data_IF_076466335309
#
_entry.id   IF_076466335309
#
_cell.length_a   1.000
_cell.length_b   1.000
_cell.length_c   1.000
_cell.angle_alpha   90.00
_cell.angle_beta   90.00
_cell.angle_gamma   90.00
#
_symmetry.space_group_name_H-M   'P 1'
#
loop_
_entity.id
_entity.type
_entity.pdbx_description
1 polymer ?
#
# COMPACT_ATOMS: atom_id res chain seq x y z
N UNK A 1 10.78 6.91 -31.22
CA UNK A 1 11.36 5.77 -30.59
C UNK A 1 10.55 4.82 -30.34
N UNK A 2 10.76 3.73 -30.41
CA UNK A 2 9.68 2.25 -30.10
C UNK A 2 10.36 1.88 -28.44
N UNK A 3 9.39 2.05 -27.68
CA UNK A 3 10.31 1.29 -26.32
C UNK A 3 10.37 0.04 -26.81
N UNK A 4 11.74 -0.27 -26.15
CA UNK A 4 12.67 -1.24 -26.58
C UNK A 4 11.57 -2.85 -26.05
N UNK A 5 10.82 -2.49 -24.71
CA UNK A 5 10.06 -3.25 -23.87
C UNK A 5 8.67 -3.04 -24.06
N UNK A 6 7.99 -3.06 -25.37
CA UNK A 6 6.50 -2.18 -25.03
C UNK A 6 5.38 -2.81 -24.68
N UNK A 7 5.51 -4.44 -23.57
CA UNK A 7 4.58 -4.85 -22.54
C UNK A 7 4.59 -3.97 -21.42
N UNK A 8 5.82 -3.51 -21.09
CA UNK A 8 5.97 -2.85 -19.64
C UNK A 8 5.69 -1.28 -19.38
N UNK A 9 5.17 -0.96 -20.17
CA UNK A 9 3.92 0.38 -20.15
C UNK A 9 2.47 -0.11 -20.67
N UNK A 10 1.61 0.41 -19.86
CA UNK A 10 0.43 -0.11 -20.61
C UNK A 10 0.03 0.42 -21.66
N UNK A 11 -0.26 -0.04 -23.10
CA UNK A 11 -0.90 0.21 -24.46
C UNK A 11 -1.80 0.83 -23.85
N UNK A 12 -2.62 1.83 -24.68
CA UNK A 12 -3.63 2.91 -24.62
C UNK A 12 -4.87 2.17 -24.86
N UNK A 13 -4.84 0.58 -25.54
CA UNK A 13 -5.82 -0.11 -26.44
C UNK A 13 -6.92 -0.90 -25.62
N UNK A 14 -6.58 -0.79 -24.12
CA UNK A 14 -7.14 -2.34 -22.98
C UNK A 14 -8.16 -1.40 -22.42
N UNK A 15 -9.80 -2.07 -22.75
CA UNK A 15 -10.92 -1.48 -22.00
C UNK A 15 -10.71 -1.51 -20.60
N UNK A 16 -11.64 -1.02 -19.76
CA UNK A 16 -11.69 -1.04 -17.98
C UNK A 16 -11.66 -1.94 -17.51
N UNK A 17 -11.05 -2.44 -16.92
CA UNK A 17 -11.19 -3.67 -15.81
C UNK A 17 -11.33 -3.17 -14.71
N UNK A 18 -12.50 -3.57 -13.65
CA UNK A 18 -12.41 -2.54 -12.29
C UNK A 18 -11.73 -3.52 -11.24
N UNK A 19 -10.77 -4.37 -11.69
CA UNK A 19 -9.86 -5.11 -10.67
C UNK A 19 -8.94 -5.43 -11.00
N UNK A 20 -7.41 -5.88 -10.60
CA UNK A 20 -5.95 -6.36 -10.87
C UNK A 20 -7.05 -7.94 -10.96
N UNK A 21 -5.91 -8.27 -12.11
CA UNK A 21 -5.92 -10.17 -12.20
C UNK A 21 -4.35 -10.12 -11.74
N UNK A 22 -4.74 -11.88 -11.30
CA UNK A 22 -3.40 -12.73 -10.49
C UNK A 22 -3.16 -13.70 -11.40
N UNK A 23 -2.17 -13.68 -12.16
CA UNK A 23 -2.15 -15.24 -13.30
C UNK A 23 -0.98 -15.71 -12.92
N UNK A 24 -1.01 -16.91 -13.04
CA UNK A 24 0.39 -18.00 -12.66
C UNK A 24 1.01 -17.64 -11.21
N UNK A 25 0.40 -16.91 -9.98
CA UNK A 25 0.87 -16.83 -8.83
C UNK A 25 0.45 -17.22 -7.84
N UNK A 26 1.20 -17.34 -6.37
CA UNK A 26 0.72 -17.56 -5.29
C UNK A 26 0.19 -17.37 -4.44
N UNK A 27 -1.21 -17.11 -3.65
CA UNK A 27 -1.13 -16.49 -2.50
C UNK A 27 -0.62 -16.51 -1.09
N UNK A 28 -0.47 -15.36 -0.35
CA UNK A 28 0.39 -15.39 1.07
C UNK A 28 -0.83 -16.38 1.83
N UNK A 29 -0.03 -17.62 2.74
CA UNK A 29 -0.90 -18.62 3.29
C UNK A 29 -1.51 -17.82 4.12
N UNK A 30 -2.95 -18.25 4.75
CA UNK A 30 -3.62 -18.16 5.62
C UNK A 30 -2.95 -18.16 7.19
N UNK A 31 -1.52 -19.14 7.20
CA UNK A 31 -1.16 -19.74 8.07
C UNK A 31 0.04 -18.64 8.71
N UNK A 32 -0.14 -17.55 7.91
CA UNK A 32 0.74 -15.90 7.81
C UNK A 32 -0.10 -15.34 8.78
N UNK A 33 0.13 -14.89 10.34
CA UNK A 33 -0.61 -14.38 11.06
C UNK A 33 0.14 -12.22 10.88
N UNK A 34 0.99 -12.36 10.36
CA UNK A 34 1.86 -11.08 10.23
C UNK A 34 2.84 -11.03 9.45
N UNK A 35 2.74 -10.15 8.38
CA UNK A 35 3.93 -9.17 7.77
C UNK A 35 4.42 -8.10 8.10
N UNK A 36 5.61 -7.73 7.80
CA UNK A 36 6.80 -6.89 8.07
C UNK A 36 6.97 -5.94 6.97
N UNK A 37 7.00 -4.26 7.21
CA UNK A 37 7.22 -3.61 6.15
C UNK A 37 8.18 -2.24 6.51
N UNK A 38 9.37 -2.18 6.30
CA UNK A 38 10.58 -1.56 6.28
C UNK A 38 10.34 -0.50 5.25
N UNK A 39 10.62 0.88 5.88
CA UNK A 39 10.32 2.51 4.76
C UNK A 39 11.43 3.03 5.76
N UNK A 40 11.91 3.99 5.02
CA UNK A 40 12.99 5.17 5.96
C UNK A 40 12.23 6.04 5.64
N UNK A 41 11.45 6.45 4.60
CA UNK A 41 10.18 7.57 4.80
C UNK A 41 9.44 7.06 5.36
N UNK A 42 8.96 5.94 6.50
CA UNK A 42 8.16 5.87 6.70
C UNK A 42 7.74 7.13 8.50
N UNK A 43 7.79 7.80 8.57
CA UNK A 43 7.49 8.45 9.88
C UNK A 43 7.24 9.84 8.72
N UNK A 44 7.35 10.48 7.47
CA UNK A 44 7.09 11.32 6.85
C UNK A 44 5.66 11.23 6.22
N UNK A 45 5.51 9.77 6.00
CA UNK A 45 3.86 9.41 5.54
C UNK A 45 2.85 8.83 6.18
N UNK A 46 3.24 7.96 7.07
CA UNK A 46 2.50 6.64 8.50
C UNK A 46 1.64 7.69 8.91
N UNK A 47 1.32 8.85 9.31
CA UNK A 47 0.96 9.68 10.23
C UNK A 47 0.07 11.02 9.69
N UNK A 48 0.46 11.00 8.58
CA UNK A 48 -0.80 11.86 7.08
C UNK A 48 -2.55 11.32 7.15
N UNK A 49 -2.93 12.38 7.11
CA UNK A 49 -4.64 12.25 6.62
C UNK A 49 -4.90 11.13 5.78
N UNK A 50 -4.32 11.50 4.50
CA UNK A 50 -4.40 10.80 3.38
C UNK A 50 -4.38 9.29 3.73
N UNK A 51 -2.97 9.21 4.40
CA UNK A 51 -2.40 7.72 4.58
C UNK A 51 -3.66 6.65 5.18
N UNK A 52 -4.25 7.65 6.39
CA UNK A 52 -5.23 6.55 6.90
C UNK A 52 -6.14 6.24 5.91
N UNK A 53 -6.70 6.97 4.88
CA UNK A 53 -7.54 6.55 3.85
C UNK A 53 -6.83 5.43 2.98
N UNK A 54 -6.24 5.95 2.59
CA UNK A 54 -5.28 4.74 1.19
C UNK A 54 -4.14 4.33 1.14
N UNK A 55 -3.63 3.87 3.09
CA UNK A 55 -2.27 3.02 3.54
C UNK A 55 -1.20 3.34 2.69
N UNK A 56 -0.63 2.38 2.57
CA UNK A 56 1.09 2.47 1.90
C UNK A 56 0.79 1.79 0.69
N UNK A 57 1.24 2.51 -0.64
CA UNK A 57 0.67 2.02 -1.79
C UNK A 57 2.40 2.25 -2.75
N UNK A 58 2.67 1.20 -3.73
CA UNK A 58 3.32 2.03 -4.71
C UNK A 58 3.62 2.89 -5.99
N UNK A 59 3.86 3.27 -6.59
CA UNK A 59 4.16 4.26 -7.77
C UNK A 59 3.56 3.54 -8.99
N UNK A 60 3.19 2.22 -9.28
CA UNK A 60 3.00 1.61 -10.29
C UNK A 60 1.82 0.40 -10.08
N UNK A 61 0.64 0.43 -11.07
CA UNK A 61 -0.61 -0.02 -10.45
C UNK A 61 -1.04 -1.03 -12.17
N UNK A 62 0.29 -1.87 -12.41
CA UNK A 62 -0.54 -2.93 -13.12
C UNK A 62 -1.64 -3.94 -13.21
N UNK A 63 -2.39 -4.28 -14.18
CA UNK A 63 -3.53 -4.42 -14.18
C UNK A 63 -3.12 -6.46 -14.00
N UNK A 64 -2.20 -6.64 -14.56
CA UNK A 64 -2.29 -7.87 -14.38
C UNK A 64 -1.11 -8.12 -13.79
N UNK A 65 -0.65 -9.10 -12.40
CA UNK A 65 0.11 -9.49 -11.36
C UNK A 65 0.43 -10.97 -12.15
N UNK A 66 1.65 -10.85 -12.97
CA UNK A 66 2.22 -12.08 -13.25
C UNK A 66 3.87 -12.34 -12.31
N UNK A 67 4.24 -13.02 -12.82
CA UNK A 67 5.80 -13.51 -12.61
C UNK A 67 6.64 -12.42 -13.81
N UNK A 68 6.23 -11.55 -14.39
CA UNK A 68 7.04 -10.61 -15.27
C UNK A 68 7.15 -9.49 -14.39
N UNK A 69 5.71 -8.97 -13.33
CA UNK A 69 5.93 -8.05 -12.39
C UNK A 69 6.48 -8.14 -11.05
N UNK A 70 6.35 -9.31 -10.73
CA UNK A 70 7.26 -9.80 -9.35
C UNK A 70 8.77 -9.84 -9.91
N UNK A 71 9.12 -10.35 -11.26
CA UNK A 71 10.29 -10.56 -11.27
C UNK A 71 11.14 -8.71 -11.80
N UNK A 72 10.32 -8.00 -12.48
CA UNK A 72 10.69 -6.68 -12.24
C UNK A 72 10.42 -5.68 -10.85
N UNK A 73 9.36 -5.87 -10.26
CA UNK A 73 9.71 -5.56 -8.57
C UNK A 73 11.34 -6.24 -8.21
N UNK A 74 11.40 -7.34 -8.31
CA UNK A 74 12.98 -7.86 -7.45
C UNK A 74 14.18 -7.54 -8.33
N UNK A 75 14.49 -7.35 -9.85
CA UNK A 75 15.32 -6.86 -10.58
C UNK A 75 15.68 -6.51 -11.23
N UNK A 76 14.73 -4.59 -10.56
CA UNK A 76 15.11 -3.43 -11.06
C UNK A 76 15.38 -2.72 -10.06
N UNK A 77 16.67 -1.40 -10.37
CA UNK A 77 16.77 -0.81 -9.60
C UNK A 77 15.77 0.33 -9.51
N UNK A 78 14.46 0.19 -9.85
CA UNK A 78 13.64 1.11 -9.21
C UNK A 78 13.25 0.43 -7.84
N UNK A 79 13.67 -0.35 -6.64
CA UNK A 79 13.31 -1.40 -6.02
C UNK A 79 12.64 -0.78 -4.70
N UNK A 80 12.86 0.91 -4.34
CA UNK A 80 12.00 1.50 -3.60
C UNK A 80 10.41 1.51 -3.70
N UNK A 81 9.69 0.31 -3.64
CA UNK A 81 8.20 0.15 -3.98
C UNK A 81 7.63 0.89 -5.24
N UNK A 82 8.42 0.81 -6.14
CA UNK A 82 7.92 1.32 -7.42
C UNK A 82 6.77 0.99 -7.85
N UNK A 83 6.76 -0.67 -7.76
CA UNK A 83 6.37 -1.67 -9.14
C UNK A 83 5.04 -1.94 -7.84
N UNK A 84 5.74 -2.48 -6.60
CA UNK A 84 4.90 -3.32 -5.87
C UNK A 84 5.08 -2.77 -4.34
N UNK A 85 4.50 -3.21 -3.31
CA UNK A 85 4.56 -2.73 -2.02
C UNK A 85 5.56 -3.88 -0.88
N UNK A 86 6.64 -4.53 -1.32
CA UNK A 86 7.39 -5.20 0.09
C UNK A 86 7.18 -5.49 1.02
N UNK A 87 6.93 -6.55 1.73
CA UNK A 87 6.34 -6.78 2.92
C UNK A 87 7.64 -8.39 3.29
N UNK A 88 8.04 -8.43 4.54
CA UNK A 88 8.94 -9.79 4.81
C UNK A 88 8.18 -10.54 5.96
N UNK A 89 7.96 -12.32 6.16
CA UNK A 89 7.59 -12.33 7.25
C UNK A 89 8.56 -12.44 8.47
N UNK A 90 10.04 -11.72 7.90
CA UNK A 90 11.01 -11.99 9.21
C UNK A 90 11.13 -9.99 9.33
N UNK A 91 10.95 -9.95 10.80
CA UNK A 91 11.01 -8.41 10.81
C UNK A 91 11.89 -7.92 11.22
N UNK A 92 13.23 -8.43 11.37
CA UNK A 92 14.69 -8.31 11.43
C UNK A 92 15.20 -7.62 9.44
N UNK A 93 14.23 -8.60 8.76
CA UNK A 93 14.52 -7.67 7.63
C UNK A 93 13.75 -6.19 7.15
N UNK A 94 12.40 -6.41 7.58
CA UNK A 94 11.79 -4.99 7.38
C UNK A 94 12.54 -3.84 7.85
N UNK A 95 13.40 -4.10 9.55
CA UNK A 95 13.88 -3.34 10.30
C UNK A 95 15.36 -2.99 9.75
N UNK A 96 15.82 -3.91 8.66
CA UNK A 96 17.15 -3.24 7.50
C UNK A 96 16.83 -2.87 6.49
N UNK A 97 15.69 -2.87 5.98
CA UNK A 97 14.77 -2.07 4.60
C UNK A 97 14.55 -0.62 5.69
N UNK A 98 13.92 -0.36 6.70
CA UNK A 98 13.45 0.88 7.04
C UNK A 98 14.49 1.68 7.60
N UNK A 99 15.72 1.05 7.75
CA UNK A 99 16.86 2.03 9.01
C UNK A 99 16.37 1.77 10.56
N UNK A 100 15.04 1.22 10.70
CA UNK A 100 14.62 1.05 12.17
C UNK A 100 13.69 1.46 12.16
N UNK A 101 13.14 1.88 11.18
CA UNK A 101 11.77 2.38 10.84
C UNK A 101 10.58 1.07 10.12
N UNK A 102 9.78 0.69 10.79
CA UNK A 102 8.37 -0.32 9.90
C UNK A 102 7.51 -0.43 10.67
N UNK A 103 6.88 -1.40 9.85
CA UNK A 103 5.11 -1.09 10.19
C UNK A 103 4.67 -3.20 10.62
N UNK A 104 4.13 -3.30 11.26
CA UNK A 104 3.68 -4.87 11.64
C UNK A 104 2.29 -4.96 11.41
N UNK A 105 2.19 -5.86 10.06
CA UNK A 105 0.72 -5.35 9.30
C UNK A 105 0.22 -7.07 9.16
N UNK A 106 -1.54 -6.73 9.77
CA UNK A 106 -2.22 -8.01 9.49
C UNK A 106 -3.39 -8.56 8.27
N UNK A 107 -2.60 -9.38 7.61
CA UNK A 107 -2.49 -9.70 6.17
C UNK A 107 -3.97 -10.25 5.88
N UNK A 108 -5.16 -10.48 7.48
CA UNK A 108 -6.40 -11.08 6.79
C UNK A 108 -6.99 -10.67 5.93
N UNK A 109 -7.62 -8.69 5.62
CA UNK A 109 -8.07 -8.07 5.35
C UNK A 109 -8.22 -8.76 4.15
N UNK A 110 -6.74 -8.14 3.13
CA UNK A 110 -6.65 -8.38 2.27
C UNK A 110 -5.96 -9.16 1.15
N UNK A 111 -5.54 -10.37 2.47
CA UNK A 111 -4.94 -11.55 1.89
C UNK A 111 -4.96 -11.82 0.37
N UNK A 112 -5.97 -11.81 0.01
CA UNK A 112 -6.39 -12.00 -1.75
C UNK A 112 -5.15 -11.30 -2.76
N UNK A 113 -5.19 -10.18 -2.08
CA UNK A 113 -3.74 -9.09 -2.91
C UNK A 113 -2.91 -9.50 -2.77
N UNK A 114 -2.40 -10.05 -1.84
CA UNK A 114 -0.77 -10.49 -1.35
C UNK A 114 -0.48 -11.59 -1.94
N UNK A 115 0.81 -11.71 -3.02
CA UNK A 115 1.58 -12.85 -3.10
C UNK A 115 2.82 -13.13 -2.69
N UNK A 116 3.00 -14.37 -2.20
CA UNK A 116 4.03 -15.09 -2.22
C UNK A 116 5.07 -14.74 -2.92
N UNK A 117 6.44 -14.55 -3.10
CA UNK A 117 7.20 -14.20 -3.87
C UNK A 117 7.93 -15.51 -4.26
N UNK A 118 7.76 -16.71 -3.33
CA UNK A 118 8.99 -17.41 -2.83
C UNK A 118 8.43 -18.70 -3.60
N UNK A 119 6.98 -18.92 -2.82
CA UNK A 119 5.94 -19.96 -3.20
C UNK A 119 6.11 -19.59 -4.59
N UNK A 120 5.83 -18.44 -5.33
CA UNK A 120 5.52 -17.49 -6.87
C UNK A 120 7.04 -18.57 -7.66
N UNK A 121 7.74 -18.42 -7.27
CA UNK A 121 9.19 -18.74 -7.97
C UNK A 121 8.76 -20.01 -8.14
N UNK A 122 9.05 -21.10 -6.90
CA UNK A 122 8.57 -21.95 -7.25
C UNK A 122 7.60 -22.63 -8.11
N UNK A 123 6.38 -22.47 -7.67
CA UNK A 123 5.46 -22.55 -9.24
C UNK A 123 5.59 -22.67 -9.87
N UNK A 124 6.46 -21.42 -10.54
CA UNK A 124 6.78 -21.58 -11.74
C UNK A 124 8.11 -22.17 -12.50
N UNK A 125 8.83 -23.23 -11.89
CA UNK A 125 9.89 -23.53 -12.35
C UNK A 125 10.83 -22.91 -12.00
N UNK A 126 11.10 -21.33 -11.43
CA UNK A 126 12.26 -20.70 -11.59
C UNK A 126 13.19 -20.18 -10.09
N UNK A 127 14.34 -20.58 -11.00
CA UNK A 127 15.91 -20.28 -9.78
C UNK A 127 15.27 -19.06 -8.69
N UNK A 128 15.65 -19.00 -7.64
CA UNK A 128 15.24 -17.30 -6.80
C UNK A 128 16.71 -17.54 -6.26
N UNK A 129 17.13 -16.49 -6.86
CA UNK A 129 18.35 -15.60 -6.01
C UNK A 129 18.55 -15.75 -4.60
N UNK A 130 20.17 -16.76 -3.82
CA UNK A 130 19.86 -17.31 -2.92
C UNK A 130 20.15 -15.87 -1.58
N UNK A 131 20.52 -14.56 -2.11
CA UNK A 131 20.55 -13.34 -1.28
C UNK A 131 18.97 -13.30 -0.60
N UNK A 132 18.02 -13.45 -1.99
CA UNK A 132 16.45 -13.47 -2.09
C UNK A 132 15.84 -14.04 -0.62
N UNK A 133 16.41 -15.24 -0.42
CA UNK A 133 16.09 -16.36 -0.12
C UNK A 133 15.70 -16.14 1.57
N UNK A 134 16.31 -14.90 1.68
CA UNK A 134 16.60 -14.45 3.30
C UNK A 134 15.41 -13.26 3.61
N UNK A 135 14.97 -12.87 2.77
CA UNK A 135 13.80 -11.79 2.63
C UNK A 135 12.32 -12.07 2.82
N UNK A 136 12.12 -13.50 2.87
CA UNK A 136 10.78 -14.10 2.93
C UNK A 136 9.51 -13.49 2.84
N UNK A 137 9.87 -12.68 1.29
CA UNK A 137 9.32 -11.62 0.93
C UNK A 137 7.47 -11.94 0.37
N UNK A 138 6.98 -11.14 0.42
CA UNK A 138 5.40 -10.62 0.22
C UNK A 138 5.34 -9.28 -0.28
N UNK A 139 4.10 -8.98 -1.50
CA UNK A 139 4.06 -8.18 -1.82
C UNK A 139 2.82 -7.71 -2.43
N UNK A 140 2.63 -6.41 -2.53
CA UNK A 140 0.93 -6.08 -2.66
C UNK A 140 1.02 -4.76 -3.28
N UNK A 141 -0.27 -4.23 -3.72
CA UNK A 141 -0.48 -3.27 -4.29
C UNK A 141 -0.66 -1.91 -3.43
N UNK A 142 -1.12 -2.55 -2.56
CA UNK A 142 -1.68 -1.28 -1.68
C UNK A 142 -1.60 -2.02 -0.02
N UNK A 143 -1.01 -1.73 1.12
CA UNK A 143 -1.25 -2.07 2.45
C UNK A 143 -2.35 -0.92 3.08
N UNK A 144 -3.47 -1.42 3.18
CA UNK A 144 -4.29 -0.47 4.02
C UNK A 144 -3.87 -0.34 5.25
N UNK A 145 -4.08 0.91 5.34
CA UNK A 145 -3.83 1.54 7.38
C UNK A 145 -4.44 0.79 8.16
N UNK A 146 -5.67 0.28 8.02
CA UNK A 146 -6.94 -0.60 8.92
C UNK A 146 -6.15 -1.94 9.35
N UNK A 147 -5.45 -2.48 8.20
CA UNK A 147 -4.34 -3.42 8.55
C UNK A 147 -3.09 -3.37 9.40
N UNK A 148 -2.81 -2.25 9.57
CA UNK A 148 -1.45 -1.58 10.22
C UNK A 148 -1.32 -2.05 11.78
N UNK A 149 -1.03 -3.41 12.22
CA UNK A 149 -1.39 -3.37 13.67
C UNK A 149 -0.12 -2.47 14.30
N UNK A 150 0.75 -2.30 14.12
CA UNK A 150 1.34 -1.19 15.05
C UNK A 150 2.54 -0.39 13.98
N UNK A 151 3.04 0.45 14.71
CA UNK A 151 3.99 1.20 13.84
C UNK A 151 5.52 1.21 14.59
N UNK A 152 6.76 1.18 13.94
CA UNK A 152 8.08 1.29 14.84
C UNK A 152 9.08 2.27 14.21
N UNK A 153 9.25 3.24 15.17
CA UNK A 153 10.32 4.19 14.83
C UNK A 153 11.51 4.78 15.34
N UNK A 154 12.58 3.91 14.92
CA UNK A 154 14.07 4.32 15.62
C UNK A 154 13.72 3.79 17.64
N UNK A 155 12.92 2.13 17.48
CA UNK A 155 13.22 1.82 18.70
C UNK A 155 11.50 2.30 19.37
N UNK A 156 11.32 3.28 18.99
CA UNK A 156 9.83 3.92 19.67
C UNK A 156 8.88 2.81 18.99
N UNK A 157 7.85 2.54 19.64
CA UNK A 157 6.26 1.77 19.35
C UNK A 157 5.50 2.74 19.21
N UNK A 158 4.58 3.05 18.39
CA UNK A 158 2.95 3.62 18.29
C UNK A 158 2.28 2.31 17.83
N UNK A 159 1.49 2.78 19.10
CA UNK A 159 -0.18 1.75 19.08
C UNK A 159 -0.67 2.41 17.46
N UNK A 160 -1.60 2.21 16.44
CA UNK A 160 -2.41 2.34 15.73
C UNK A 160 -3.46 2.48 16.28
N UNK A 161 -4.84 3.46 16.56
CA UNK A 161 -5.80 3.75 16.75
C UNK A 161 -6.57 3.30 15.92
N UNK A 162 -6.10 3.23 14.56
CA UNK A 162 -7.16 2.68 13.05
C UNK A 162 -6.85 1.35 13.18
N UNK A 163 -6.45 0.54 13.89
CA UNK A 163 -6.11 -0.96 13.19
C UNK A 163 -7.46 -1.92 13.34
N UNK A 164 -8.40 -2.37 12.42
CA UNK A 164 -9.34 -2.96 12.91
C UNK A 164 -8.98 -4.36 12.71
N UNK A 165 -9.35 -5.13 14.06
CA UNK A 165 -8.99 -6.47 14.19
C UNK A 165 -10.26 -7.44 13.38
N UNK A 166 -10.04 -7.45 12.29
CA UNK A 166 -11.13 -8.79 11.62
C UNK A 166 -10.29 -10.03 11.42
N UNK A 167 -11.53 -10.68 11.86
CA UNK A 167 -11.47 -12.74 12.36
C UNK A 167 -11.28 -13.00 10.61
N UNK A 168 -10.50 -14.15 10.53
CA UNK A 168 -10.30 -14.81 9.55
C UNK A 168 -11.42 -15.45 8.80
N UNK A 169 -12.66 -15.69 9.50
CA UNK A 169 -14.02 -16.24 9.77
C UNK A 169 -15.09 -15.15 9.29
N UNK A 170 -14.66 -13.68 9.40
CA UNK A 170 -15.78 -12.95 9.26
C UNK A 170 -15.57 -12.78 7.82
N UNK A 171 -16.48 -13.33 6.95
CA UNK A 171 -16.35 -13.16 5.36
C UNK A 171 -17.26 -12.07 5.34
N UNK A 172 -18.27 -11.44 5.68
CA UNK A 172 -18.85 -10.23 5.52
C UNK A 172 -17.98 -9.33 5.32
N UNK A 173 -17.24 -8.98 6.40
CA UNK A 173 -16.27 -7.86 6.47
C UNK A 173 -15.12 -7.88 4.86
N UNK A 174 -15.11 -9.10 5.32
CA UNK A 174 -13.46 -9.80 4.13
C UNK A 174 -13.77 -8.84 2.37
N UNK A 175 -15.51 -9.64 2.35
CA UNK A 175 -16.37 -9.19 0.97
C UNK A 175 -16.33 -7.77 1.06
N UNK A 176 -16.60 -7.00 2.11
CA UNK A 176 -17.00 -5.81 1.93
C UNK A 176 -15.41 -4.84 2.01
N UNK A 177 -14.75 -5.44 2.61
CA UNK A 177 -13.38 -5.06 2.51
C UNK A 177 -12.95 -4.98 0.71
N UNK A 178 -13.30 -5.91 0.23
CA UNK A 178 -12.75 -6.57 -1.19
C UNK A 178 -13.42 -5.69 -2.26
N UNK A 179 -14.45 -5.04 -2.10
CA UNK A 179 -14.96 -3.91 -2.64
C UNK A 179 -14.22 -2.79 -2.47
N UNK A 180 -13.93 -2.44 -1.48
CA UNK A 180 -13.09 -0.89 -0.60
C UNK A 180 -11.73 -0.95 -1.48
N UNK A 181 -11.12 -2.07 -1.46
CA UNK A 181 -9.65 -2.07 -1.94
C UNK A 181 -9.70 -2.25 -3.52
N UNK A 182 -10.04 -3.04 -3.81
CA UNK A 182 -10.91 -2.72 -5.35
C UNK A 182 -11.41 -1.33 -6.19
N UNK A 183 -11.85 -0.45 -4.97
CA UNK A 183 -11.95 0.81 -5.60
C UNK A 183 -10.80 1.41 -5.50
N UNK A 184 -10.19 1.45 -3.91
CA UNK A 184 -8.71 1.74 -3.67
C UNK A 184 -7.72 1.93 -5.15
N UNK A 185 -7.34 0.83 -5.89
CA UNK A 185 -6.41 0.51 -6.61
C UNK A 185 -6.91 0.69 -8.50
N UNK A 186 -8.72 0.95 -8.06
CA UNK A 186 -8.92 1.73 -9.62
C UNK A 186 -8.79 2.94 -9.49
N UNK A 187 -9.17 3.84 -8.40
CA UNK A 187 -8.41 5.09 -8.30
C UNK A 187 -7.06 5.81 -7.99
N UNK A 188 -6.26 4.90 -7.41
CA UNK A 188 -4.75 5.03 -8.44
C UNK A 188 -4.82 4.92 -9.17
N UNK A 189 -4.66 3.41 -10.19
CA UNK A 189 -4.48 3.41 -11.52
C UNK A 189 -5.14 4.82 -12.29
N UNK A 190 -5.97 5.24 -11.79
CA UNK A 190 -6.37 6.26 -12.68
C UNK A 190 -5.68 7.57 -12.39
N UNK A 191 -5.19 8.01 -11.21
CA UNK A 191 -4.62 8.73 -10.98
C UNK A 191 -3.27 8.93 -11.64
N UNK A 192 -2.62 7.69 -11.86
CA UNK A 192 -1.22 7.26 -12.60
C UNK A 192 -1.54 7.15 -13.95
N UNK A 193 -2.44 7.31 -14.39
CA UNK A 193 -2.42 7.24 -15.64
C UNK A 193 -3.56 8.49 -16.89
N UNK A 194 -3.34 9.32 -15.95
CA UNK A 194 -4.18 10.64 -16.28
C UNK A 194 -5.60 10.37 -16.89
N UNK A 195 -6.36 9.26 -16.68
CA UNK A 195 -7.41 8.79 -17.32
C UNK A 195 -8.67 9.58 -16.89
N UNK A 196 -8.81 10.61 -16.10
CA UNK A 196 -10.05 11.25 -15.19
C UNK A 196 -9.59 13.05 -14.53
N UNK A 197 -10.45 13.80 -15.65
CA UNK A 197 -10.37 15.14 -14.77
C UNK A 197 -10.14 15.13 -13.05
N UNK A 198 -9.84 16.24 -13.16
CA UNK A 198 -9.98 16.66 -11.81
C UNK A 198 -11.33 16.69 -10.64
N UNK A 199 -12.35 16.95 -11.39
CA UNK A 199 -13.47 17.39 -10.76
C UNK A 199 -14.13 15.54 -10.83
N UNK A 200 -13.76 14.45 -11.35
CA UNK A 200 -14.35 13.22 -11.15
C UNK A 200 -13.15 12.52 -10.21
N UNK A 201 -12.20 12.93 -9.80
CA UNK A 201 -11.06 12.41 -9.21
C UNK A 201 -11.86 12.93 -7.73
N UNK A 202 -11.78 14.03 -7.57
CA UNK A 202 -12.47 14.85 -6.44
C UNK A 202 -13.75 13.66 -5.72
N UNK A 203 -14.47 13.81 -7.07
CA UNK A 203 -16.08 13.00 -6.68
C UNK A 203 -15.63 11.68 -6.51
N UNK A 204 -15.19 11.35 -7.36
CA UNK A 204 -14.80 9.38 -6.52
C UNK A 204 -13.93 9.31 -5.15
N UNK A 205 -12.92 9.94 -4.79
CA UNK A 205 -11.85 9.98 -3.34
C UNK A 205 -13.47 10.30 -2.43
N UNK A 206 -14.00 11.42 -2.66
CA UNK A 206 -15.19 11.60 -1.72
C UNK A 206 -16.00 9.96 -1.84
N UNK A 207 -16.66 10.12 -2.99
CA UNK A 207 -17.83 8.67 -2.30
C UNK A 207 -16.31 7.54 -1.95
N UNK A 208 -15.01 6.82 -2.36
CA UNK A 208 -14.33 6.27 -1.58
C UNK A 208 -14.38 6.36 -0.09
N UNK A 209 -14.11 7.84 0.14
CA UNK A 209 -13.48 8.16 1.95
C UNK A 209 -15.38 7.44 2.55
N UNK A 210 -16.54 8.16 1.86
CA UNK A 210 -17.37 8.17 2.97
C UNK A 210 -17.50 6.19 2.52
N UNK A 211 -17.46 5.55 1.88
CA UNK A 211 -17.71 3.68 1.62
C UNK A 211 -16.71 3.40 2.83
N UNK A 212 -15.42 4.09 3.35
CA UNK A 212 -14.65 3.40 3.48
C UNK A 212 -15.03 3.75 5.33
N UNK A 213 -15.23 5.16 5.97
CA UNK A 213 -16.34 5.16 6.86
C UNK A 213 -16.94 4.63 7.45
N UNK A 214 -17.96 3.95 6.32
CA UNK A 214 -19.19 3.52 6.84
C UNK A 214 -18.47 1.66 6.95
N UNK A 215 -17.80 1.45 6.29
CA UNK A 215 -17.12 -0.03 6.65
C UNK A 215 -16.72 -0.03 7.94
N UNK A 216 -15.80 0.74 8.55
CA UNK A 216 -15.56 0.93 9.63
C UNK A 216 -16.87 1.46 10.76
N UNK A 217 -17.81 2.25 10.92
CA UNK A 217 -19.00 2.23 11.54
C UNK A 217 -19.94 0.34 11.29
N UNK A 218 -19.46 -0.04 10.62
CA UNK A 218 -20.17 -1.32 10.43
C UNK A 218 -19.19 -2.09 11.08
N UNK A 219 -18.19 -2.73 11.20
CA UNK A 219 -16.87 -3.35 11.55
C UNK A 219 -16.09 -2.90 12.86
N UNK A 220 -15.78 -1.99 13.41
CA UNK A 220 -15.27 -1.38 14.21
C UNK A 220 -15.93 -1.24 15.82
N UNK A 221 -17.36 -1.69 15.74
CA UNK A 221 -18.22 -1.68 17.04
C UNK A 221 -18.09 -0.46 17.32
N UNK A 222 -18.05 -0.56 18.46
CA UNK A 222 -18.73 0.66 19.83
C UNK A 222 -17.39 1.76 20.09
N UNK A 223 -16.07 1.18 19.27
CA UNK A 223 -14.49 1.74 19.71
C UNK A 223 -14.25 2.63 18.31
N UNK A 224 -15.42 2.85 17.07
CA UNK A 224 -14.99 3.79 16.08
C UNK A 224 -13.71 4.80 16.17
N UNK A 225 -12.54 4.99 15.95
CA UNK A 225 -11.75 5.82 16.17
C UNK A 225 -12.16 6.97 15.35
N UNK A 226 -12.41 6.46 14.09
CA UNK A 226 -13.13 7.96 13.38
C UNK A 226 -14.93 8.67 13.56
N UNK A 227 -15.06 8.12 14.97
CA UNK A 227 -16.89 8.40 15.81
C UNK A 227 -15.88 9.39 16.67
N UNK A 228 -14.59 9.52 17.17
CA UNK A 228 -14.26 9.79 18.53
C UNK A 228 -13.83 11.52 17.60
N UNK A 229 -13.75 12.34 19.04
CA UNK A 229 -12.92 13.47 18.43
C UNK A 229 -11.68 13.23 18.86
N UNK A 230 -10.72 14.27 18.60
CA UNK A 230 -8.87 14.82 18.63
C UNK A 230 -8.36 14.66 19.99
N UNK A 231 -9.57 14.96 20.95
CA UNK A 231 -9.05 14.85 22.45
C UNK A 231 -9.19 13.33 22.94
N UNK A 232 -10.20 13.10 22.76
CA UNK A 232 -10.40 11.22 23.32
C UNK A 232 -9.74 10.51 22.78
N UNK A 233 -9.29 10.48 21.33
CA UNK A 233 -8.01 9.87 20.60
C UNK A 233 -6.75 10.03 21.70
N UNK A 234 -6.33 11.30 21.88
CA UNK A 234 -4.95 11.88 22.35
C UNK A 234 -5.07 11.47 24.16
N UNK A 235 -6.29 11.12 24.62
CA UNK A 235 -6.11 10.49 26.00
C UNK A 235 -5.60 8.92 26.14
N UNK A 236 -6.16 8.27 24.86
CA UNK A 236 -5.72 6.93 24.73
C UNK A 236 -4.17 6.46 24.00
N UNK A 237 -4.25 7.24 23.32
CA UNK A 237 -2.95 7.39 21.87
C UNK A 237 -2.18 8.96 21.67
N UNK A 238 -1.70 9.35 22.72
CA UNK A 238 -1.24 10.73 22.73
C UNK A 238 0.03 11.03 21.87
N UNK A 239 0.80 10.18 21.80
CA UNK A 239 2.13 9.50 20.96
C UNK A 239 1.79 9.92 19.47
N UNK A 240 0.78 9.15 19.15
CA UNK A 240 0.09 8.79 17.68
C UNK A 240 -0.42 10.45 17.41
N UNK A 241 -1.14 11.20 17.87
CA UNK A 241 -2.04 11.98 18.01
C UNK A 241 -1.16 13.09 17.97
N UNK A 242 0.12 13.31 18.66
CA UNK A 242 0.80 14.25 18.14
C UNK A 242 1.25 14.22 17.33
N UNK A 243 1.79 12.69 16.76
CA UNK A 243 2.57 13.07 15.18
C UNK A 243 1.50 13.06 14.20
N UNK A 244 0.28 12.43 14.33
CA UNK A 244 -0.67 12.98 13.48
C UNK A 244 -1.34 14.48 13.28
N UNK A 245 -1.12 15.25 14.56
CA UNK A 245 -1.37 17.00 14.58
C UNK A 245 -0.50 17.59 13.83
N UNK A 246 0.87 16.95 13.90
CA UNK A 246 1.94 17.76 13.63
C UNK A 246 1.81 17.41 12.12
N UNK A 247 2.41 15.99 11.78
CA UNK A 247 2.01 15.85 10.30
C UNK A 247 1.01 17.12 9.22
N UNK A 248 -0.36 17.25 10.04
CA UNK A 248 -1.28 17.54 8.88
C UNK A 248 -1.36 19.20 9.22
N UNK A 249 -0.95 19.71 10.38
CA UNK A 249 -1.05 21.12 10.91
C UNK A 249 -2.02 21.75 11.00
N UNK A 250 -2.84 20.69 11.88
CA UNK A 250 -4.39 20.71 12.45
C UNK A 250 -4.00 21.89 13.61
N UNK A 251 -4.91 22.95 13.55
CA UNK A 251 -4.77 23.95 14.85
C UNK A 251 -6.42 23.73 15.55
N UNK A 252 -7.13 23.45 15.34
CA UNK A 252 -8.71 23.43 15.99
C UNK A 252 -8.90 22.54 16.35
N UNK A 253 -10.34 22.69 17.48
CA UNK A 253 -11.24 22.26 17.64
C UNK A 253 -12.02 21.62 16.99
N UNK A 254 -11.57 20.64 16.49
CA UNK A 254 -12.97 19.58 15.33
C UNK A 254 -13.87 19.01 16.22
N UNK A 255 -14.99 18.77 16.39
CA UNK A 255 -15.69 17.65 17.22
C UNK A 255 -14.99 16.30 16.87
N UNK A 256 -15.18 16.18 16.10
CA UNK A 256 -14.97 14.27 15.69
C UNK A 256 -14.64 14.29 14.33
N UNK A 257 -13.49 13.36 14.13
CA UNK A 257 -12.70 13.15 13.10
C UNK A 257 -13.54 12.78 11.54
N UNK A 258 -14.15 11.98 12.28
CA UNK A 258 -14.91 11.80 10.27
C UNK A 258 -14.97 13.31 9.76
N UNK A 259 -15.42 14.11 10.43
CA UNK A 259 -16.10 15.31 9.54
C UNK A 259 -14.77 16.19 9.38
N UNK A 260 -13.74 15.95 9.62
CA UNK A 260 -12.27 16.51 9.62
C UNK A 260 -11.95 15.88 8.37
N UNK A 261 -12.08 14.47 8.38
CA UNK A 261 -11.34 13.72 7.12
C UNK A 261 -12.41 13.91 5.58
N UNK A 262 -13.79 13.88 6.21
CA UNK A 262 -14.89 14.03 5.11
C UNK A 262 -14.67 15.70 4.27
N UNK A 263 -14.09 17.14 4.97
CA UNK A 263 -13.83 18.04 4.83
C UNK A 263 -12.32 18.21 4.28
N UNK A 264 -11.53 17.22 4.14
CA UNK A 264 -10.48 17.02 3.24
C UNK A 264 -10.05 15.51 2.45
N UNK A 265 -11.52 15.17 2.22
CA UNK A 265 -11.46 14.11 1.50
C UNK A 265 -11.64 14.18 -0.16
N UNK A 266 -11.45 15.36 -1.03
CA UNK A 266 -11.40 15.93 -2.14
C UNK A 266 -10.26 15.85 -2.38
N UNK A 267 -9.15 15.79 -1.30
CA UNK A 267 -7.64 16.60 -1.56
C UNK A 267 -6.73 15.27 -1.37
N UNK A 268 -7.25 14.05 -1.16
CA UNK A 268 -6.26 13.15 -0.28
C UNK A 268 -5.50 12.84 -1.33
N UNK A 269 -5.22 12.45 -2.76
CA UNK A 269 -4.27 12.94 -3.21
C UNK A 269 -2.72 13.70 -3.83
N UNK A 270 -3.81 15.18 -3.84
CA UNK A 270 -3.00 16.08 -3.38
C UNK A 270 -2.34 16.05 -2.54
N UNK A 271 -2.30 16.20 -1.40
CA UNK A 271 -1.90 16.24 0.14
C UNK A 271 -1.17 14.92 0.28
N UNK A 272 -0.89 13.91 -0.75
CA UNK A 272 -0.42 12.40 -0.12
C UNK A 272 1.39 12.68 -0.98
N UNK A 273 2.08 12.29 -0.12
CA UNK A 273 3.67 12.19 -0.42
C UNK A 273 3.77 11.40 -1.61
N UNK A 274 3.57 10.10 -1.57
CA UNK A 274 3.68 9.55 -2.80
C UNK A 274 3.25 9.88 -4.30
N UNK A 275 1.99 10.46 -3.95
CA UNK A 275 1.21 11.71 -5.45
C UNK A 275 1.74 12.67 -5.72
N UNK A 276 2.50 13.36 -4.84
CA UNK A 276 2.97 14.55 -4.96
C UNK A 276 4.41 14.42 -5.62
N UNK A 277 4.58 13.11 -5.77
CA UNK A 277 5.90 13.09 -6.48
C UNK A 277 5.64 12.34 -8.09
N UNK A 278 4.34 12.49 -8.01
CA UNK A 278 3.83 12.37 -9.70
C UNK A 278 3.10 14.01 -9.98
N UNK A 279 4.81 14.38 -10.93
CA UNK A 279 4.36 15.49 -11.92
C UNK A 279 3.96 15.00 -13.48
N UNK A 280 3.69 15.59 -14.22
CA UNK A 280 4.02 15.86 -15.57
C UNK A 280 5.30 15.50 -16.02
N UNK A 281 6.44 15.67 -15.19
CA UNK A 281 7.58 15.10 -15.95
C UNK A 281 8.15 13.72 -15.34
N UNK A 282 7.22 12.77 -14.39
CA UNK A 282 7.74 11.70 -14.03
C UNK A 282 6.99 10.99 -15.10
N UNK A 283 5.43 11.24 -14.89
CA UNK A 283 4.53 10.18 -15.89
C UNK A 283 5.42 10.14 -17.25
N UNK A 284 5.53 11.09 -18.02
CA UNK A 284 6.35 10.97 -19.62
C UNK A 284 7.55 11.01 -19.35
N UNK A 285 8.17 10.78 -18.41
CA UNK A 285 10.08 10.28 -18.34
C UNK A 285 9.96 9.12 -19.03
N UNK A 286 11.02 9.12 -19.79
CA UNK A 286 11.50 7.64 -20.08
C UNK A 286 11.32 6.92 -19.08
N UNK A 287 11.05 5.93 -18.33
CA UNK A 287 10.78 4.92 -17.58
C UNK A 287 12.55 4.36 -17.91
N UNK A 288 13.66 4.31 -17.51
CA UNK A 288 14.53 3.51 -18.25
C UNK A 288 14.68 2.04 -16.93
N UNK A 289 14.44 0.76 -17.22
CA UNK A 289 13.74 -0.21 -16.54
C UNK A 289 15.39 -0.78 -16.78
N UNK A 290 16.64 -1.44 -15.90
CA UNK A 290 17.73 -1.66 -15.83
C UNK A 290 16.96 -3.29 -15.89
N UNK A 291 17.55 -4.43 -16.50
CA UNK A 291 17.37 -5.69 -16.57
C UNK A 291 17.75 -5.81 -15.71
N UNK A 292 17.32 -8.00 -15.34
CA UNK A 292 18.51 -8.68 -14.79
C UNK A 292 19.43 -8.87 -15.09
N UNK A 293 19.60 -8.83 -16.71
CA UNK A 293 21.05 -8.74 -17.44
C UNK A 293 22.26 -7.63 -17.17
N UNK A 294 21.54 -6.59 -16.58
CA UNK A 294 21.87 -4.99 -16.49
C UNK A 294 22.82 -4.72 -15.13
N UNK A 295 21.58 -5.31 -14.71
CA UNK A 295 21.88 -5.15 -12.79
C UNK A 295 22.40 -6.26 -12.08
N UNK A 296 23.87 -5.84 -11.58
CA UNK A 296 25.13 -6.84 -11.23
C UNK A 296 24.25 -7.64 -10.03
N UNK A 297 22.96 -6.59 -9.02
CA UNK A 297 22.44 -7.11 -8.11
C UNK A 297 21.38 -8.61 -8.61
N UNK A 298 21.24 -8.28 -9.79
CA UNK A 298 20.01 -8.79 -10.24
C UNK A 298 19.89 -10.06 -11.15
N UNK A 299 21.51 -10.30 -11.70
CA UNK A 299 22.34 -11.28 -12.41
C UNK A 299 21.75 -12.59 -11.61
N UNK A 300 21.52 -13.74 -12.81
CA UNK A 300 21.48 -15.36 -12.41
C UNK A 300 22.67 -15.56 -12.54
N UNK A 301 23.08 -15.92 -10.73
CA UNK A 301 24.35 -16.64 -10.56
C UNK A 301 24.68 -18.08 -11.51
N UNK A 302 24.71 -18.33 -12.76
CA UNK A 302 24.65 -19.08 -13.12
C UNK A 302 25.96 -19.90 -13.10
N UNK A 303 26.24 -21.19 -13.34
CA UNK A 303 27.54 -21.40 -12.35
C UNK A 303 27.83 -22.36 -13.70
#
# INVERSE_FOLDING_TARGET
>A
MQSKYPAFFPSNTIKSFSGVQFSNVVKTSSAIESLYRGDDHLPAVIFLMPTLLTGVFCQSFPEVIDMEQIRLHKLTNLSNDFHMVSMSEDSQVALNWGSGSFITIDPILFSNYIVDVHATYHKNQLNFPARMEREKEHIALVVPFCSIKKITIHNKEFVNPFYLKISADNQEAIIAFDTLYGQLVSLLRKKYTQEVDEKEEKTALRAYTEAYLKFYTQFSGSDNPFNKSLSELFEHYPEFVENFLQANRITSKVDLLNELILSSSENLFEEHLYTKAIDTSYIYRTKVSTTCEEDDWAKPIYN
#
